data_IF_873415746094
#
_entry.id   IF_873415746094
#
_cell.length_a   1.000
_cell.length_b   1.000
_cell.length_c   1.000
_cell.angle_alpha   90.00
_cell.angle_beta   90.00
_cell.angle_gamma   90.00
#
_symmetry.space_group_name_H-M   'P 1'
#
loop_
_entity.id
_entity.type
_entity.pdbx_description
1 polymer ?
#
# COMPACT_ATOMS: atom_id res chain seq x y z
N UNK A 1 34.51 -9.06 10.12
CA UNK A 1 33.45 -9.30 10.03
C UNK A 1 33.03 -8.13 8.90
N UNK A 2 32.89 -9.21 7.52
CA UNK A 2 32.57 -8.17 6.39
C UNK A 2 30.93 -7.92 6.81
N UNK A 3 30.72 -6.92 7.08
CA UNK A 3 29.26 -6.45 6.73
C UNK A 3 29.08 -6.70 4.95
N UNK A 4 28.56 -7.66 4.91
CA UNK A 4 28.20 -7.61 2.70
C UNK A 4 26.76 -6.61 3.03
N UNK A 5 26.86 -5.63 2.18
CA UNK A 5 26.00 -4.85 2.18
C UNK A 5 24.63 -5.79 1.34
N UNK A 6 23.60 -6.08 2.07
CA UNK A 6 22.36 -6.84 1.70
C UNK A 6 21.89 -5.98 0.73
N UNK A 7 21.72 -6.04 0.03
CA UNK A 7 21.24 -5.82 -1.42
C UNK A 7 19.77 -5.68 -1.33
N UNK A 8 18.69 -4.48 -1.27
CA UNK A 8 17.73 -4.56 -0.98
C UNK A 8 16.91 -5.59 -2.06
N UNK A 9 16.12 -6.18 -1.80
CA UNK A 9 15.29 -7.42 -2.67
C UNK A 9 13.68 -6.91 -2.66
N UNK A 10 13.27 -6.54 -3.31
CA UNK A 10 11.71 -6.12 -3.31
C UNK A 10 10.76 -7.02 -2.91
N UNK A 11 11.14 -7.92 -4.05
CA UNK A 11 10.17 -9.49 -3.73
C UNK A 11 10.79 -10.47 -2.91
N UNK A 12 12.08 -10.23 -2.33
CA UNK A 12 12.31 -10.96 -0.57
C UNK A 12 11.28 -10.25 0.56
N UNK A 13 11.32 -8.99 0.33
CA UNK A 13 10.27 -8.15 1.40
C UNK A 13 8.57 -8.29 1.26
N UNK A 14 8.34 -8.38 -0.06
CA UNK A 14 7.34 -8.94 -0.68
C UNK A 14 6.62 -10.48 0.00
N UNK A 15 7.37 -11.71 -0.04
CA UNK A 15 7.43 -12.93 0.31
C UNK A 15 7.11 -12.84 1.72
N UNK A 16 8.37 -11.80 2.31
CA UNK A 16 8.46 -11.91 3.99
C UNK A 16 7.46 -11.60 4.71
N UNK A 17 6.59 -10.27 3.79
CA UNK A 17 5.30 -9.64 4.49
C UNK A 17 3.94 -11.00 4.25
N UNK A 18 4.19 -12.07 3.28
CA UNK A 18 3.09 -12.58 2.69
C UNK A 18 3.51 -14.16 3.94
N UNK A 19 4.40 -14.17 4.63
CA UNK A 19 4.42 -15.09 5.60
C UNK A 19 3.36 -14.70 6.85
N UNK A 20 2.95 -13.65 6.80
CA UNK A 20 2.23 -12.64 8.33
C UNK A 20 0.88 -12.65 8.16
N UNK A 21 0.28 -13.26 7.05
CA UNK A 21 -0.80 -12.89 6.93
C UNK A 21 -1.38 -14.37 5.82
N UNK A 22 -3.06 -14.87 6.20
CA UNK A 22 -3.54 -15.78 5.30
C UNK A 22 -3.81 -15.51 3.82
N UNK A 23 -3.39 -14.20 3.46
CA UNK A 23 -4.16 -13.57 2.07
C UNK A 23 -2.78 -13.71 1.26
N UNK A 24 -3.61 -14.40 -0.36
CA UNK A 24 -2.23 -14.10 -1.08
C UNK A 24 -1.85 -12.80 -2.17
N UNK A 25 -0.89 -13.08 -2.67
CA UNK A 25 -0.60 -11.73 -3.10
C UNK A 25 -1.36 -11.27 -4.38
N UNK A 26 -2.12 -12.41 -5.42
CA UNK A 26 -3.15 -12.68 -6.10
C UNK A 26 -4.44 -11.93 -5.45
N UNK A 27 -4.92 -12.42 -4.56
CA UNK A 27 -6.01 -12.30 -3.97
C UNK A 27 -5.71 -10.25 -3.60
N UNK A 28 -4.54 -9.97 -2.57
CA UNK A 28 -4.11 -8.52 -2.87
C UNK A 28 -4.58 -7.68 -4.34
N UNK A 29 -3.67 -8.00 -5.53
CA UNK A 29 -3.79 -7.45 -6.97
C UNK A 29 -5.16 -7.41 -7.37
N UNK A 30 -5.89 -8.36 -7.29
CA UNK A 30 -6.72 -8.44 -7.52
C UNK A 30 -8.04 -7.15 -6.77
N UNK A 31 -8.17 -7.64 -5.74
CA UNK A 31 -8.16 -6.36 -4.98
C UNK A 31 -7.93 -4.65 -5.10
N UNK A 32 -6.86 -4.97 -5.79
CA UNK A 32 -6.44 -3.24 -5.99
C UNK A 32 -7.23 -2.85 -7.09
N UNK A 33 -7.57 -3.76 -8.52
CA UNK A 33 -7.93 -3.79 -9.56
C UNK A 33 -9.37 -3.64 -9.00
N UNK A 34 -10.08 -4.25 -8.25
CA UNK A 34 -11.20 -3.83 -8.18
C UNK A 34 -11.73 -2.47 -7.83
N UNK A 35 -10.54 -1.82 -6.56
CA UNK A 35 -10.63 -1.21 -6.07
C UNK A 35 -10.97 0.65 -6.66
N UNK A 36 -9.77 0.41 -7.76
CA UNK A 36 -9.43 1.22 -8.47
C UNK A 36 -9.65 1.87 -9.82
N UNK A 37 -9.96 -0.13 -10.54
CA UNK A 37 -10.04 0.14 -11.74
C UNK A 37 -8.77 -0.08 -12.48
N UNK A 38 -8.77 -0.16 -13.63
CA UNK A 38 -7.52 -0.51 -14.42
C UNK A 38 -7.10 -2.09 -14.11
N UNK A 39 -6.36 -2.01 -15.62
CA UNK A 39 -5.74 -4.23 -16.10
C UNK A 39 -4.45 -4.03 -14.71
N UNK A 40 -3.44 -2.88 -14.68
CA UNK A 40 -2.24 -3.08 -13.97
C UNK A 40 -2.19 -3.04 -12.62
N UNK A 41 -1.35 -3.63 -11.65
CA UNK A 41 -0.86 -3.30 -10.59
C UNK A 41 0.47 -3.90 -10.78
N UNK A 42 1.49 -2.80 -9.89
CA UNK A 42 2.33 -2.54 -9.54
C UNK A 42 3.05 -2.17 -8.52
N UNK A 43 3.84 -3.34 -7.65
CA UNK A 43 4.33 -3.21 -6.36
C UNK A 43 5.39 -1.75 -6.13
N UNK A 44 5.26 -1.33 -5.00
CA UNK A 44 6.00 0.18 -4.87
C UNK A 44 7.69 -0.86 -4.77
N UNK A 45 8.90 0.30 -5.34
CA UNK A 45 9.59 -0.05 -4.76
C UNK A 45 10.30 -0.29 -4.00
N UNK A 46 9.89 0.03 -2.90
CA UNK A 46 9.96 -0.09 -1.34
C UNK A 46 8.78 -0.44 -0.59
N UNK A 47 8.69 -1.95 0.00
CA UNK A 47 7.93 -2.23 0.83
C UNK A 47 7.85 -1.94 2.27
N UNK A 48 7.06 -1.72 2.81
CA UNK A 48 7.04 -1.28 4.77
C UNK A 48 7.21 -3.22 5.35
N UNK A 49 7.42 -3.37 6.14
CA UNK A 49 7.80 -4.81 6.63
C UNK A 49 6.33 -5.39 7.11
N UNK A 50 5.24 -4.35 7.55
CA UNK A 50 4.11 -4.46 7.77
C UNK A 50 3.00 -4.30 7.05
N UNK A 51 3.58 -3.91 5.93
CA UNK A 51 2.63 -3.59 4.84
C UNK A 51 3.41 -4.08 3.03
N UNK A 52 2.04 -4.58 2.23
CA UNK A 52 2.29 -4.91 1.12
C UNK A 52 1.75 -3.80 0.27
N UNK A 53 2.36 -2.76 -0.75
CA UNK A 53 1.96 -1.70 -1.01
C UNK A 53 2.02 -1.83 -2.45
N UNK A 54 1.26 -1.33 -3.57
CA UNK A 54 0.88 -1.14 -5.04
C UNK A 54 0.62 0.26 -5.37
N UNK A 55 1.24 0.27 -6.70
CA UNK A 55 0.15 1.02 -7.77
C UNK A 55 -0.83 0.92 -8.60
N UNK A 56 -2.08 1.46 -8.60
CA UNK A 56 -2.90 0.56 -9.48
C UNK A 56 -3.61 1.76 -9.94
N UNK A 57 -4.93 1.91 -10.51
CA UNK A 57 -5.88 2.47 -11.45
C UNK A 57 -5.41 2.73 -12.59
N UNK A 58 -6.26 4.02 -13.55
CA UNK A 58 -5.75 4.18 -14.63
C UNK A 58 -4.56 4.74 -14.42
N UNK A 59 -3.29 4.71 -15.50
CA UNK A 59 -2.06 5.31 -15.38
C UNK A 59 -1.17 5.11 -14.06
N UNK A 60 -1.29 4.25 -13.11
CA UNK A 60 -1.09 4.02 -11.89
C UNK A 60 -1.39 5.24 -11.00
N UNK A 61 -1.87 5.97 -10.96
CA UNK A 61 -2.51 6.84 -10.63
C UNK A 61 -2.84 7.09 -9.24
N UNK A 62 -3.16 5.64 -8.17
CA UNK A 62 -3.68 5.23 -6.88
C UNK A 62 -2.38 4.63 -6.20
N UNK A 63 -2.35 4.95 -5.59
CA UNK A 63 -2.00 4.10 -4.40
C UNK A 63 -2.55 2.82 -3.16
N UNK A 64 -2.27 1.65 -3.25
CA UNK A 64 -3.31 0.82 -2.46
C UNK A 64 -2.57 0.03 -1.06
N UNK A 65 -2.70 0.64 -0.45
CA UNK A 65 -1.75 -0.13 0.66
C UNK A 65 -2.93 -1.45 1.50
N UNK A 66 -1.86 -2.73 1.84
CA UNK A 66 -2.59 -3.82 2.66
C UNK A 66 -2.01 -3.75 4.11
N UNK A 67 -2.36 -3.48 4.99
CA UNK A 67 -1.45 -3.54 6.42
C UNK A 67 -2.18 -4.61 7.11
N UNK A 68 -1.17 -5.47 7.81
CA UNK A 68 -1.29 -6.05 9.02
C UNK A 68 -2.60 -5.44 10.09
N UNK A 69 -3.93 -6.00 10.33
CA UNK A 69 -4.94 -5.69 11.23
C UNK A 69 -4.22 -4.57 12.28
N UNK A 70 -3.56 -5.49 13.73
CA UNK A 70 -2.98 -5.67 14.32
C UNK A 70 -1.85 -3.89 14.73
N UNK A 71 -1.70 -3.59 13.15
CA UNK A 71 -0.98 -2.21 13.03
C UNK A 71 -1.58 -1.33 11.88
N UNK A 72 -2.87 -1.55 11.98
CA UNK A 72 -3.79 -0.62 11.22
C UNK A 72 -3.38 0.83 11.06
N UNK A 73 -3.43 1.14 10.34
CA UNK A 73 -3.33 2.87 9.66
C UNK A 73 -4.23 3.85 10.33
N UNK A 74 -4.11 4.30 11.56
CA UNK A 74 -4.94 5.08 12.62
C UNK A 74 -5.13 6.83 11.48
N UNK A 75 -7.07 6.47 11.14
CA UNK A 75 -7.30 7.20 9.68
C UNK A 75 -7.42 9.10 10.79
N UNK A 76 -7.54 9.14 12.02
CA UNK A 76 -7.63 9.99 12.54
C UNK A 76 -6.73 10.80 12.25
N UNK A 77 -5.20 10.17 12.58
CA UNK A 77 -4.01 10.60 12.13
C UNK A 77 -3.43 11.30 10.92
N UNK A 78 -4.07 9.98 10.25
CA UNK A 78 -4.01 10.75 8.41
C UNK A 78 -4.62 12.02 8.27
N UNK A 79 -6.13 12.10 8.60
CA UNK A 79 -6.43 13.24 8.54
C UNK A 79 -6.10 14.47 9.14
N UNK A 80 -5.48 14.47 10.37
CA UNK A 80 -4.79 15.43 10.98
C UNK A 80 -4.00 16.05 10.27
N UNK A 81 -3.27 15.17 9.91
CA UNK A 81 -1.75 15.41 8.89
C UNK A 81 -2.48 16.07 7.54
N UNK A 82 -3.21 15.92 7.09
CA UNK A 82 -3.54 16.05 6.12
C UNK A 82 -4.13 17.64 6.39
N UNK A 83 -4.85 17.90 7.21
CA UNK A 83 -5.76 19.20 7.40
C UNK A 83 -4.14 20.15 8.09
N UNK A 84 -3.22 19.88 8.40
CA UNK A 84 -2.14 20.58 8.73
C UNK A 84 -1.17 20.55 7.82
N UNK A 85 -0.65 19.68 7.11
CA UNK A 85 0.03 19.71 6.14
C UNK A 85 -0.39 19.98 4.62
N UNK A 86 -1.90 20.22 4.40
CA UNK A 86 -2.53 20.27 2.99
C UNK A 86 -1.98 19.23 2.58
N UNK A 87 -1.69 19.80 0.92
CA UNK A 87 -1.44 18.63 0.30
C UNK A 87 -0.01 17.82 0.05
N UNK A 88 0.32 18.36 1.10
CA UNK A 88 2.32 17.40 1.38
C UNK A 88 1.93 16.09 2.52
N UNK A 89 0.27 15.60 2.68
CA UNK A 89 0.16 15.02 3.64
C UNK A 89 -0.96 14.32 2.41
N UNK A 90 -0.98 13.27 2.20
CA UNK A 90 -1.97 12.21 1.62
C UNK A 90 -3.53 11.69 2.42
N UNK A 91 -4.14 12.09 1.30
CA UNK A 91 -5.71 11.97 1.42
C UNK A 91 -5.82 10.82 1.36
N UNK A 92 -6.04 9.50 2.97
CA UNK A 92 -6.05 8.69 3.02
C UNK A 92 -7.31 8.01 3.19
N UNK A 93 -7.91 7.03 2.58
CA UNK A 93 -9.55 6.56 2.48
C UNK A 93 -9.08 4.88 2.94
N UNK A 94 -10.16 4.67 4.32
CA UNK A 94 -10.03 3.16 4.88
C UNK A 94 -11.27 2.53 3.52
N UNK A 95 -10.97 1.13 3.19
CA UNK A 95 -11.76 0.67 1.62
C UNK A 95 -12.22 -0.61 2.60
N UNK A 96 -11.76 -1.52 3.22
CA UNK A 96 -11.94 -3.04 3.75
C UNK A 96 -11.00 -3.52 4.51
N UNK A 97 -11.30 -4.56 5.28
CA UNK A 97 -10.47 -5.70 5.38
C UNK A 97 -10.71 -7.01 4.29
N UNK A 98 -10.01 -8.04 4.25
CA UNK A 98 -9.09 -8.90 3.33
C UNK A 98 -9.11 -9.90 4.40
N UNK A 99 -9.80 -11.07 4.26
CA UNK A 99 -9.09 -12.26 4.97
C UNK A 99 -9.93 -11.98 6.10
N UNK A 100 -10.13 -13.35 7.20
CA UNK A 100 -10.82 -13.66 8.26
C UNK A 100 -9.97 -13.94 8.94
N UNK A 101 -9.58 -13.56 10.90
CA UNK A 101 -9.00 -14.21 12.02
C UNK A 101 -9.39 -16.12 11.70
N UNK A 102 -10.74 -16.67 10.98
CA UNK A 102 -10.67 -18.35 10.65
C UNK A 102 -10.07 -18.84 9.76
N UNK A 103 -9.44 -17.84 9.02
CA UNK A 103 -8.26 -18.26 7.84
C UNK A 103 -6.78 -18.63 8.19
N UNK A 104 -6.68 -17.62 9.57
CA UNK A 104 -5.04 -17.11 10.06
C UNK A 104 -4.59 -18.31 10.51
N UNK A 105 -3.50 -18.65 9.98
CA UNK A 105 -2.20 -19.67 10.80
C UNK A 105 -1.79 -19.32 12.22
N UNK A 106 -1.14 -19.82 12.75
CA UNK A 106 -0.37 -19.12 13.62
C UNK A 106 0.63 -17.87 13.82
N UNK A 107 0.21 -16.71 13.79
CA UNK A 107 0.82 -15.56 14.13
C UNK A 107 0.91 -14.79 12.58
N UNK A 108 -0.66 -15.87 12.12
CA UNK A 108 -1.33 -14.84 10.87
C UNK A 108 -1.99 -13.56 11.23
N UNK A 109 -2.46 -13.26 10.66
CA UNK A 109 -3.48 -11.67 10.31
C UNK A 109 -4.28 -11.30 9.28
N UNK A 110 -5.64 -10.47 9.14
CA UNK A 110 -6.38 -10.12 7.91
C UNK A 110 -5.56 -9.11 7.89
N UNK A 111 -5.86 -8.35 6.77
CA UNK A 111 -5.38 -7.34 6.56
C UNK A 111 -6.45 -6.08 5.87
N UNK A 112 -6.01 -4.83 6.69
CA UNK A 112 -6.72 -4.04 6.46
C UNK A 112 -6.24 -3.01 5.48
N UNK A 113 -7.54 -2.83 4.16
CA UNK A 113 -6.80 -2.13 2.93
C UNK A 113 -7.33 -0.40 3.14
N UNK A 114 -6.40 0.27 2.60
CA UNK A 114 -6.49 1.75 2.57
C UNK A 114 -6.40 2.37 1.13
N UNK A 115 -6.82 3.55 0.08
CA UNK A 115 -6.30 4.00 -0.71
C UNK A 115 -5.71 5.34 -0.90
N UNK A 116 -5.42 5.86 -1.55
CA UNK A 116 -4.73 7.36 -1.66
C UNK A 116 -4.36 7.90 -3.34
N UNK A 117 -4.93 9.25 -3.16
CA UNK A 117 -4.11 9.45 -4.63
C UNK A 117 -2.27 9.54 -4.43
N UNK A 118 -1.88 9.11 -5.89
CA UNK A 118 -0.33 9.06 -6.25
C UNK A 118 -0.34 10.78 -6.18
N UNK A 119 0.27 11.37 -5.49
CA UNK A 119 0.87 12.91 -5.39
C UNK A 119 2.19 12.81 -6.96
N UNK A 120 1.31 13.02 -8.34
CA UNK A 120 2.32 13.44 -9.55
C UNK A 120 2.63 14.52 -9.22
N UNK A 121 3.84 15.01 -9.32
CA UNK A 121 3.92 16.70 -9.33
C UNK A 121 3.23 16.72 -10.88
N UNK A 122 2.45 17.40 -10.81
CA UNK A 122 1.97 18.25 -12.12
C UNK A 122 3.22 19.18 -12.27
N UNK A 123 4.13 18.78 -13.27
CA UNK A 123 4.91 20.00 -13.68
C UNK A 123 4.13 20.72 -14.56
N UNK A 124 3.37 21.86 -14.04
CA UNK A 124 2.73 23.21 -14.25
C UNK A 124 3.59 23.76 -15.32
N UNK A 125 4.00 23.77 -16.15
CA UNK A 125 4.75 24.44 -17.02
C UNK A 125 3.38 25.53 -17.09
N UNK A 126 3.56 26.68 -16.57
CA UNK A 126 2.68 27.97 -17.18
C UNK A 126 2.94 28.11 -18.99
N UNK A 127 1.93 27.45 -19.64
CA UNK A 127 1.93 27.93 -20.96
C UNK A 127 1.39 29.33 -21.19
N UNK A 128 2.55 30.31 -20.76
CA UNK A 128 1.97 31.93 -21.34
C UNK A 128 3.49 32.59 -21.07
N UNK A 129 3.52 32.38 -22.60
CA UNK A 129 3.87 34.04 -23.48
C UNK A 129 3.49 33.58 -24.81
#
# INVERSE_FOLDING_TARGET
MSSENEQYAVDDEIATFFTKTPVSREACDSLAKELVGGDCVVPVVVQGACSYTVYAGYELSQVVQFRLQSLELKGQTAALARRIFGALAPDVSFRRQLGNESMAGAGQEPLLVSGFWKLVPTMAVPSGI
#
